data_IF_348554726006
#
_entry.id   IF_348554726006
#
_cell.length_a   1.000
_cell.length_b   1.000
_cell.length_c   1.000
_cell.angle_alpha   90.00
_cell.angle_beta   90.00
_cell.angle_gamma   90.00
#
_symmetry.space_group_name_H-M   'P 1'
#
loop_
_entity.id
_entity.type
_entity.pdbx_description
1 polymer ?
#
# COMPACT_ATOMS: atom_id res chain seq x y z
N UNK A 1 -7.39 1.12 30.13
CA UNK A 1 -6.50 1.58 29.12
C UNK A 1 -5.46 0.94 28.27
N UNK A 2 -6.09 1.05 27.12
CA UNK A 2 -4.82 0.29 26.03
C UNK A 2 -3.61 0.89 25.91
N UNK A 3 -2.95 -0.41 25.27
CA UNK A 3 -1.51 0.66 25.09
C UNK A 3 -1.40 1.44 24.09
N UNK A 4 -0.89 2.75 24.18
CA UNK A 4 -0.07 3.79 23.91
C UNK A 4 0.69 3.08 22.50
N UNK A 5 0.81 3.42 21.58
CA UNK A 5 1.55 3.51 20.33
C UNK A 5 1.83 4.75 20.00
N UNK A 6 3.19 4.85 19.78
CA UNK A 6 3.82 6.17 19.72
C UNK A 6 4.98 5.81 18.78
N UNK A 7 5.26 6.88 17.86
CA UNK A 7 5.98 6.16 16.83
C UNK A 7 6.86 6.99 15.88
N UNK A 8 7.18 6.53 14.95
CA UNK A 8 8.27 7.58 13.38
C UNK A 8 7.93 6.33 12.22
N UNK A 9 6.65 5.89 11.94
CA UNK A 9 6.24 4.75 11.16
C UNK A 9 6.29 4.78 9.99
N UNK A 10 6.59 4.00 9.10
CA UNK A 10 6.81 4.51 7.33
C UNK A 10 5.40 5.10 7.17
N UNK A 11 5.09 5.50 6.06
CA UNK A 11 3.57 5.58 5.23
C UNK A 11 2.82 3.91 5.46
N UNK A 12 3.32 2.91 4.78
CA UNK A 12 3.33 2.25 4.93
C UNK A 12 2.21 1.26 6.44
N UNK A 13 2.99 1.95 7.09
CA UNK A 13 2.95 1.13 8.55
C UNK A 13 1.79 1.87 9.29
N UNK A 14 1.57 3.21 8.62
CA UNK A 14 0.52 4.67 9.76
C UNK A 14 -0.90 3.69 8.44
N UNK A 15 -0.65 3.46 7.44
CA UNK A 15 -1.36 3.00 6.84
C UNK A 15 -2.56 1.19 7.67
N UNK A 16 -1.46 0.35 7.96
CA UNK A 16 -1.70 -0.81 8.13
C UNK A 16 -2.24 -0.54 10.04
N UNK A 17 -1.39 0.00 10.75
CA UNK A 17 -2.34 0.38 11.50
C UNK A 17 -3.79 1.57 12.63
N UNK A 18 -3.82 2.31 11.17
CA UNK A 18 -5.59 2.95 10.84
C UNK A 18 -6.20 1.74 10.47
N UNK A 19 -6.18 1.26 9.42
CA UNK A 19 -7.07 0.02 8.69
C UNK A 19 -7.42 -0.75 10.15
N UNK A 20 -6.82 -1.22 10.86
CA UNK A 20 -6.66 -2.14 11.76
C UNK A 20 -7.37 -1.24 13.00
N UNK A 21 -7.77 -0.47 13.29
CA UNK A 21 -8.68 0.81 13.91
C UNK A 21 -7.95 1.02 15.47
N UNK A 22 -6.78 0.77 15.21
CA UNK A 22 -5.61 1.18 16.68
C UNK A 22 -5.42 2.81 17.11
N UNK A 23 -5.46 3.06 18.64
CA UNK A 23 -5.28 4.64 18.52
C UNK A 23 -3.49 4.47 18.69
N UNK A 24 -2.65 5.40 17.48
CA UNK A 24 -1.61 5.51 17.66
C UNK A 24 -0.81 7.22 17.42
N UNK A 25 0.13 7.08 18.04
CA UNK A 25 0.86 8.55 17.62
C UNK A 25 1.82 8.28 16.73
N UNK A 26 1.91 9.49 16.01
CA UNK A 26 2.89 9.76 15.28
C UNK A 26 3.96 10.99 15.70
N UNK A 27 5.35 10.71 16.05
CA UNK A 27 6.21 11.45 16.50
C UNK A 27 7.29 11.45 15.15
N UNK A 28 7.46 12.68 14.64
CA UNK A 28 8.78 13.10 13.68
C UNK A 28 9.53 13.32 14.07
N UNK A 29 10.80 12.57 13.86
CA UNK A 29 11.77 12.65 14.46
C UNK A 29 12.64 13.46 13.06
N UNK A 30 13.66 14.74 13.81
CA UNK A 30 14.87 15.65 13.34
C UNK A 30 15.72 14.54 13.25
N UNK A 31 16.54 13.82 12.36
CA UNK A 31 17.40 13.20 11.91
C UNK A 31 18.59 14.10 12.50
N UNK A 32 18.82 15.27 11.96
CA UNK A 32 19.90 16.25 12.59
C UNK A 32 19.83 16.37 13.84
N UNK A 33 18.78 16.54 14.72
CA UNK A 33 18.31 16.96 16.16
C UNK A 33 18.11 15.76 17.09
N UNK A 34 18.71 14.82 17.20
CA UNK A 34 18.05 14.20 18.20
C UNK A 34 18.14 14.46 19.28
N UNK A 35 16.88 13.83 19.98
CA UNK A 35 16.78 14.26 21.49
C UNK A 35 17.27 12.81 22.22
N UNK A 36 17.49 13.40 23.58
CA UNK A 36 17.91 12.09 24.39
C UNK A 36 16.84 11.31 24.55
N UNK A 37 16.21 11.11 24.35
CA UNK A 37 14.74 10.54 24.47
C UNK A 37 14.79 9.15 23.26
N UNK A 38 14.57 9.86 22.05
CA UNK A 38 14.68 9.47 20.80
C UNK A 38 16.03 8.34 20.78
N UNK A 39 17.41 8.66 21.32
CA UNK A 39 18.84 8.21 21.43
C UNK A 39 18.42 6.78 22.02
N UNK A 40 17.86 7.28 23.50
CA UNK A 40 17.33 5.94 24.53
C UNK A 40 16.66 5.09 23.80
N UNK A 41 15.57 5.25 22.99
CA UNK A 41 14.90 4.16 22.18
C UNK A 41 15.17 3.78 20.94
N UNK A 42 16.12 4.10 20.20
CA UNK A 42 16.63 3.19 19.49
C UNK A 42 18.21 4.06 19.04
N UNK A 43 18.97 3.78 19.71
CA UNK A 43 20.51 3.72 19.94
C UNK A 43 20.94 3.77 18.92
N UNK A 44 20.34 2.60 18.00
CA UNK A 44 21.15 2.60 16.20
C UNK A 44 20.95 3.25 15.25
N UNK A 45 19.91 4.24 15.88
CA UNK A 45 19.48 5.20 14.82
C UNK A 45 18.61 4.75 13.57
N UNK A 46 18.39 3.69 13.66
CA UNK A 46 17.39 3.11 12.81
C UNK A 46 16.16 4.14 12.69
N UNK A 47 15.49 4.39 11.42
CA UNK A 47 14.05 4.81 10.99
C UNK A 47 13.88 4.24 10.25
N UNK A 48 12.34 3.77 9.64
CA UNK A 48 11.50 4.12 10.58
C UNK A 48 11.39 3.22 11.89
N UNK A 49 10.67 3.57 13.32
CA UNK A 49 11.30 2.38 14.11
C UNK A 49 9.76 2.21 14.82
N UNK A 50 9.12 1.21 15.00
CA UNK A 50 7.83 1.24 15.37
C UNK A 50 8.35 0.87 17.20
N UNK A 51 7.12 1.58 18.14
CA UNK A 51 7.33 1.77 19.96
C UNK A 51 6.15 0.87 20.40
N UNK A 52 6.01 -0.28 20.54
CA UNK A 52 4.79 -0.75 21.37
C UNK A 52 4.89 -1.24 22.71
N UNK A 53 3.92 -0.70 23.59
CA UNK A 53 4.60 -0.85 25.27
C UNK A 53 5.88 0.00 25.53
N UNK A 54 7.17 -1.10 25.50
CA UNK A 54 8.35 -1.02 26.07
C UNK A 54 9.68 -1.65 24.87
N UNK A 55 8.73 -2.28 24.04
CA UNK A 55 9.10 -2.85 23.08
C UNK A 55 9.59 -1.97 21.73
N UNK A 56 11.04 -1.94 21.39
CA UNK A 56 11.39 -1.19 19.86
C UNK A 56 11.13 -2.07 18.91
N UNK A 57 11.02 -2.07 17.62
CA UNK A 57 11.13 -2.84 16.36
C UNK A 57 11.57 -1.70 15.73
N UNK A 58 12.75 -2.15 15.27
CA UNK A 58 13.68 -1.29 14.11
C UNK A 58 13.64 -2.18 12.34
N UNK A 59 13.45 -3.52 12.52
CA UNK A 59 13.73 -4.27 11.19
C UNK A 59 12.33 -4.32 10.88
N UNK A 60 12.43 -4.03 9.17
CA UNK A 60 11.09 -3.37 8.33
C UNK A 60 10.67 -4.36 8.37
N UNK A 61 10.77 -5.88 8.31
CA UNK A 61 9.86 -7.39 8.23
C UNK A 61 9.31 -7.13 9.14
N UNK A 62 9.50 -7.22 10.53
CA UNK A 62 9.09 -7.16 11.91
C UNK A 62 8.20 -6.24 11.83
N UNK A 63 8.81 -5.05 11.63
CA UNK A 63 7.37 -3.78 11.69
C UNK A 63 5.88 -4.00 10.65
N UNK A 64 6.00 -4.97 9.59
CA UNK A 64 5.07 -5.78 8.96
C UNK A 64 4.27 -6.53 9.21
N UNK A 65 4.80 -7.58 9.78
CA UNK A 65 4.46 -8.83 10.55
C UNK A 65 3.84 -8.28 11.82
N UNK A 66 4.54 -7.79 12.69
CA UNK A 66 4.11 -7.67 14.31
C UNK A 66 2.52 -6.93 14.47
N UNK A 67 2.31 -6.13 13.87
CA UNK A 67 1.00 -5.76 13.79
C UNK A 67 -0.09 -6.64 13.28
N UNK A 68 -0.06 -7.60 12.54
CA UNK A 68 -0.92 -8.32 12.15
C UNK A 68 -1.06 -9.54 12.91
N UNK A 69 -0.04 -9.88 13.91
CA UNK A 69 0.31 -11.16 14.79
C UNK A 69 -0.32 -10.63 16.49
N UNK A 70 -0.10 -9.29 16.21
CA UNK A 70 -0.14 -8.57 17.67
C UNK A 70 -1.92 -7.93 17.84
N UNK A 71 -2.05 -7.72 16.53
CA UNK A 71 -3.64 -6.97 16.47
C UNK A 71 -4.26 -8.10 16.15
N UNK A 72 -4.71 -8.75 16.49
CA UNK A 72 -5.85 -9.92 16.00
C UNK A 72 -7.20 -9.90 16.37
N UNK A 73 -7.82 -11.21 15.54
CA UNK A 73 -9.37 -11.09 15.72
C UNK A 73 -9.64 -11.56 17.60
N UNK A 74 -10.49 -11.31 18.22
CA UNK A 74 -11.81 -10.74 17.87
C UNK A 74 -11.31 -9.21 18.14
N UNK A 75 -10.48 -8.81 18.48
CA UNK A 75 -10.47 -7.38 18.56
C UNK A 75 -9.84 -6.14 17.77
N UNK A 76 -9.44 -6.67 16.28
CA UNK A 76 -9.01 -5.78 15.19
C UNK A 76 -9.16 -7.07 14.41
N UNK A 77 -9.33 -6.40 13.27
CA UNK A 77 -9.55 -7.12 12.01
C UNK A 77 -8.34 -7.89 11.29
N UNK A 78 -8.13 -9.02 10.82
CA UNK A 78 -7.08 -9.92 10.24
C UNK A 78 -6.97 -8.93 8.61
N UNK A 79 -5.87 -8.50 8.27
CA UNK A 79 -5.91 -7.94 7.25
C UNK A 79 -5.03 -8.39 5.84
N UNK A 80 -4.09 -10.05 6.47
CA UNK A 80 -3.90 -10.64 5.13
C UNK A 80 -4.74 -10.89 4.16
N UNK A 81 -4.30 -11.13 2.97
CA UNK A 81 -4.89 -11.22 1.58
C UNK A 81 -5.51 -12.73 1.53
N UNK A 82 -6.36 -13.18 1.51
CA UNK A 82 -6.62 -14.35 1.49
C UNK A 82 -6.08 -15.35 0.19
N UNK A 83 -6.20 -14.66 -1.42
CA UNK A 83 -5.71 -14.80 -2.74
C UNK A 83 -3.95 -14.24 -2.55
N UNK A 84 -2.85 -15.16 -2.22
CA UNK A 84 -1.69 -15.09 -2.26
C UNK A 84 -1.05 -13.72 -3.59
N UNK A 85 -1.91 -14.05 -4.64
CA UNK A 85 -1.34 -13.28 -5.99
C UNK A 85 -2.21 -11.58 -5.82
N UNK A 86 -2.69 -11.06 -4.72
CA UNK A 86 -2.76 -9.89 -4.22
C UNK A 86 -1.80 -9.38 -3.43
N UNK A 87 -0.91 -9.84 -3.30
CA UNK A 87 0.23 -9.60 -2.45
C UNK A 87 1.21 -8.85 -3.19
N UNK A 88 1.35 -9.90 -4.81
CA UNK A 88 2.03 -10.07 -5.77
C UNK A 88 1.92 -8.76 -6.88
N UNK A 89 0.64 -8.53 -6.60
CA UNK A 89 -0.26 -7.27 -8.13
C UNK A 89 0.27 -6.14 -7.77
N UNK A 90 1.16 -5.69 -8.84
CA UNK A 90 1.77 -4.18 -9.33
C UNK A 90 2.73 -4.09 -8.30
N UNK A 91 3.51 -4.89 -7.86
CA UNK A 91 4.40 -5.07 -6.87
C UNK A 91 5.82 -4.01 -7.97
N UNK A 92 5.75 -4.61 -9.15
CA UNK A 92 7.04 -3.60 -10.05
C UNK A 92 6.57 -2.27 -10.88
N UNK A 93 5.52 -1.62 -10.12
CA UNK A 93 4.92 -0.38 -10.92
C UNK A 93 5.93 0.71 -10.67
N UNK A 94 5.92 0.72 -9.14
CA UNK A 94 7.06 1.49 -8.56
C UNK A 94 8.43 1.83 -8.85
N UNK A 95 8.66 0.41 -9.22
CA UNK A 95 10.09 0.57 -9.88
C UNK A 95 9.88 0.99 -11.33
N UNK A 96 9.21 0.36 -11.87
CA UNK A 96 8.54 1.20 -13.59
C UNK A 96 8.72 2.54 -13.69
N UNK A 97 7.70 2.79 -12.74
CA UNK A 97 7.86 4.58 -12.16
C UNK A 97 8.79 5.20 -11.95
N UNK A 98 9.83 4.87 -11.09
CA UNK A 98 10.95 5.53 -10.63
C UNK A 98 12.15 5.28 -11.63
N UNK A 99 12.24 4.56 -12.70
CA UNK A 99 12.95 4.64 -13.89
C UNK A 99 12.57 5.88 -14.89
N UNK A 100 11.37 5.95 -15.12
CA UNK A 100 10.67 6.66 -15.97
C UNK A 100 10.78 7.89 -14.98
N UNK A 101 10.22 8.60 -14.32
CA UNK A 101 10.85 9.87 -13.75
C UNK A 101 12.39 10.22 -13.30
N UNK A 102 12.98 9.26 -13.16
CA UNK A 102 14.38 9.65 -12.98
C UNK A 102 15.25 9.74 -14.45
N UNK A 103 14.08 9.44 -15.47
CA UNK A 103 15.20 9.14 -16.69
C UNK A 103 15.53 10.81 -17.25
N UNK A 104 16.39 11.09 -18.06
CA UNK A 104 17.08 12.30 -18.15
C UNK A 104 17.78 11.92 -19.46
N UNK A 105 17.07 11.18 -20.68
CA UNK A 105 17.52 10.78 -21.94
C UNK A 105 16.19 10.68 -22.70
N UNK A 106 15.49 11.41 -23.23
CA UNK A 106 14.75 11.56 -24.49
C UNK A 106 14.51 10.15 -25.08
N UNK A 107 15.67 9.99 -25.68
CA UNK A 107 15.42 8.56 -26.56
C UNK A 107 14.70 7.14 -25.75
N UNK A 108 14.68 7.44 -24.26
CA UNK A 108 14.34 6.16 -23.71
C UNK A 108 12.99 6.43 -23.35
N UNK A 109 12.22 7.51 -23.36
CA UNK A 109 10.72 8.23 -22.73
C UNK A 109 9.78 7.14 -23.13
N UNK A 110 9.64 6.95 -24.03
CA UNK A 110 8.59 6.54 -25.14
C UNK A 110 8.69 4.78 -24.46
N UNK A 111 10.01 3.87 -24.43
CA UNK A 111 9.90 2.77 -24.00
C UNK A 111 9.93 2.54 -22.24
N UNK A 112 10.25 3.44 -21.79
CA UNK A 112 9.91 3.62 -20.04
C UNK A 112 8.74 3.80 -19.90
N UNK A 113 7.98 4.67 -20.44
CA UNK A 113 6.48 4.82 -20.42
C UNK A 113 6.26 3.77 -20.73
N UNK A 114 6.04 3.16 -21.34
CA UNK A 114 5.46 1.68 -22.10
C UNK A 114 5.42 0.66 -21.68
N UNK A 115 6.84 0.64 -20.46
CA UNK A 115 7.18 -0.16 -19.75
C UNK A 115 6.40 -0.30 -18.35
N UNK A 116 6.02 1.33 -18.19
CA UNK A 116 5.06 1.57 -16.69
C UNK A 116 3.41 1.58 -17.23
N UNK A 117 3.33 1.61 -18.65
CA UNK A 117 1.69 1.02 -19.01
C UNK A 117 1.36 0.00 -19.08
N UNK A 118 2.78 -1.55 -19.47
CA UNK A 118 2.51 -2.58 -19.02
C UNK A 118 1.96 -2.80 -17.79
N UNK A 119 3.02 -2.68 -16.94
CA UNK A 119 2.57 -2.53 -15.83
C UNK A 119 1.21 -2.43 -14.91
N UNK A 120 1.02 -0.90 -15.58
CA UNK A 120 -0.16 -0.56 -14.69
C UNK A 120 -1.18 -1.73 -15.61
N UNK A 121 -1.48 -2.04 -16.77
CA UNK A 121 -2.30 -3.03 -17.63
C UNK A 121 -2.40 -4.23 -16.75
N UNK A 122 -0.89 -4.83 -16.33
CA UNK A 122 -1.24 -6.14 -15.49
C UNK A 122 -1.87 -5.94 -14.32
N UNK A 123 -1.82 -4.93 -13.87
CA UNK A 123 -2.60 -4.85 -12.29
C UNK A 123 -4.23 -4.51 -12.82
N UNK A 124 -5.00 -3.98 -13.62
CA UNK A 124 -5.63 -3.57 -14.43
C UNK A 124 -6.62 -4.78 -14.96
N UNK A 125 -6.21 -6.15 -15.20
CA UNK A 125 -6.39 -7.17 -15.92
C UNK A 125 -6.70 -7.75 -14.28
N UNK A 126 -5.66 -7.95 -13.32
CA UNK A 126 -5.68 -8.13 -12.07
C UNK A 126 -7.28 -7.96 -11.32
N UNK A 127 -7.43 -6.68 -11.47
CA UNK A 127 -8.64 -6.14 -11.06
C UNK A 127 -10.07 -6.22 -11.47
N UNK A 128 -10.07 -6.71 -12.77
CA UNK A 128 -11.48 -6.86 -13.56
C UNK A 128 -11.58 -8.26 -13.57
N UNK A 129 -10.08 -9.40 -13.51
CA UNK A 129 -10.65 -10.81 -13.36
C UNK A 129 -11.67 -11.00 -11.87
N UNK A 130 -12.48 -11.73 -12.08
CA UNK A 130 -12.95 -12.55 -10.85
C UNK A 130 -11.74 -13.22 -10.04
N UNK A 131 -12.42 -12.86 -8.30
CA UNK A 131 -11.40 -13.75 -7.70
C UNK A 131 -12.25 -15.12 -7.64
N UNK A 132 -11.69 -16.29 -7.49
CA UNK A 132 -12.31 -17.74 -6.95
C UNK A 132 -13.78 -17.59 -5.67
N UNK A 133 -13.39 -16.72 -4.93
CA UNK A 133 -15.06 -15.69 -4.46
C UNK A 133 -16.01 -15.51 -4.88
N UNK A 134 -15.89 -14.93 -5.97
CA UNK A 134 -17.02 -14.06 -6.99
C UNK A 134 -17.08 -15.50 -7.96
N UNK A 135 -16.75 -15.81 -7.64
CA UNK A 135 -16.93 -17.52 -9.39
C UNK A 135 -18.43 -17.98 -8.28
N UNK A 136 -19.47 -17.98 -8.62
CA UNK A 136 -20.13 -19.35 -8.42
C UNK A 136 -20.26 -20.33 -9.09
N UNK A 137 -19.40 -21.43 -8.58
CA UNK A 137 -19.39 -22.67 -9.26
C UNK A 137 -20.84 -23.18 -9.94
N UNK A 138 -21.88 -22.83 -9.63
CA UNK A 138 -23.21 -23.57 -10.42
C UNK A 138 -23.70 -22.76 -11.74
N UNK A 139 -23.03 -21.25 -12.33
CA UNK A 139 -23.86 -20.45 -12.78
C UNK A 139 -23.19 -20.51 -14.28
N UNK A 140 -23.47 -21.18 -15.36
CA UNK A 140 -22.81 -20.94 -16.58
C UNK A 140 -22.91 -19.92 -17.29
N UNK A 141 -22.81 -18.92 -16.79
CA UNK A 141 -22.84 -17.56 -18.15
C UNK A 141 -21.90 -16.91 -17.09
N UNK A 142 -20.65 -16.03 -18.33
CA UNK A 142 -20.09 -15.93 -18.59
C UNK A 142 -18.91 -15.29 -17.29
N UNK A 143 -17.92 -15.81 -16.55
CA UNK A 143 -16.78 -14.93 -15.78
C UNK A 143 -17.18 -13.34 -16.28
N UNK A 144 -17.78 -12.35 -15.19
CA UNK A 144 -18.22 -11.19 -15.92
C UNK A 144 -16.77 -10.52 -15.11
N UNK A 145 -17.21 -9.19 -15.62
CA UNK A 145 -15.87 -8.29 -14.81
C UNK A 145 -15.99 -7.71 -13.20
N UNK A 146 -14.92 -8.17 -12.42
CA UNK A 146 -14.89 -8.69 -11.07
C UNK A 146 -15.48 -7.02 -10.33
N UNK A 147 -16.62 -7.20 -9.68
CA UNK A 147 -16.80 -6.05 -8.81
C UNK A 147 -16.12 -5.53 -7.43
N UNK A 148 -14.96 -6.18 -7.17
CA UNK A 148 -14.87 -5.83 -6.16
C UNK A 148 -13.81 -4.41 -5.84
N UNK A 149 -13.80 -4.24 -4.38
CA UNK A 149 -13.03 -2.92 -4.30
C UNK A 149 -11.77 -2.59 -4.36
N UNK A 150 -11.33 -3.81 -3.79
CA UNK A 150 -9.46 -3.50 -3.44
C UNK A 150 -9.05 -4.95 -4.03
N UNK A 151 -7.69 -5.32 -3.46
CA UNK A 151 -6.86 -6.18 -4.73
C UNK A 151 -7.51 -7.69 -4.40
N UNK A 152 -8.02 -8.00 -3.52
CA UNK A 152 -8.55 -9.39 -2.15
C UNK A 152 -9.91 -8.88 -2.05
N UNK A 153 -10.64 -8.38 -2.49
CA UNK A 153 -12.42 -8.64 -2.18
C UNK A 153 -12.71 -6.66 -2.19
N UNK A 154 -13.54 -6.97 -1.01
CA UNK A 154 -14.38 -5.58 -0.65
C UNK A 154 -14.38 -5.00 0.37
N UNK A 155 -12.61 -5.55 1.33
CA UNK A 155 -12.44 -5.05 2.50
C UNK A 155 -10.72 -4.65 2.01
N UNK A 156 -10.15 -3.60 2.87
CA UNK A 156 -8.74 -3.18 2.73
C UNK A 156 -7.96 -4.45 3.48
N UNK A 157 -6.95 -4.97 2.68
CA UNK A 157 -5.95 -5.55 3.37
C UNK A 157 -4.34 -5.42 3.08
N UNK A 158 -3.39 -6.04 3.64
CA UNK A 158 -1.95 -5.53 3.88
C UNK A 158 -1.77 -5.18 1.96
N UNK A 159 -1.82 -5.68 1.20
CA UNK A 159 -1.87 -5.67 -0.20
C UNK A 159 -2.06 -4.72 -0.29
N UNK A 160 -3.45 -3.77 -0.12
CA UNK A 160 -3.55 -2.60 -0.36
C UNK A 160 -2.87 -1.63 0.08
N UNK A 161 -2.56 -2.24 1.59
CA UNK A 161 -1.47 -0.61 2.37
C UNK A 161 -0.37 -0.64 1.75
N UNK A 162 0.20 -1.71 0.75
CA UNK A 162 2.00 -2.05 0.17
C UNK A 162 1.16 -1.05 -1.04
N UNK A 163 0.73 -1.03 -1.84
CA UNK A 163 0.66 -0.91 -3.40
C UNK A 163 -0.13 0.65 -2.91
N UNK A 164 -1.21 1.41 -2.38
CA UNK A 164 -2.45 2.03 -2.83
C UNK A 164 -1.23 3.17 -2.57
N UNK A 165 -0.34 3.67 -1.61
CA UNK A 165 0.55 4.67 -1.22
C UNK A 165 1.71 4.79 -2.36
N UNK A 166 2.05 3.66 -3.16
CA UNK A 166 3.18 4.04 -4.53
C UNK A 166 2.24 4.55 -5.50
N UNK A 167 0.86 3.41 -5.64
CA UNK A 167 0.03 4.05 -6.70
C UNK A 167 -0.22 5.85 -6.72
N UNK A 168 -0.38 6.01 -5.25
CA UNK A 168 -1.08 7.82 -5.38
C UNK A 168 0.49 8.64 -5.74
N UNK A 169 1.50 8.34 -5.39
CA UNK A 169 2.97 8.82 -5.68
C UNK A 169 3.03 9.02 -7.51
N UNK A 170 2.89 7.70 -7.81
CA UNK A 170 2.92 7.48 -9.64
C UNK A 170 1.92 8.48 -10.60
N UNK A 171 0.30 8.72 -9.40
CA UNK A 171 -0.17 9.07 -9.98
C UNK A 171 0.12 10.85 -10.39
N UNK A 172 0.22 11.28 -8.60
CA UNK A 172 0.31 12.95 -8.85
C UNK A 172 1.64 13.26 -9.28
N UNK A 173 3.08 12.51 -9.44
CA UNK A 173 3.57 13.16 -10.14
C UNK A 173 3.93 12.96 -11.62
N UNK A 174 3.74 11.49 -11.73
CA UNK A 174 3.42 11.77 -13.26
C UNK A 174 2.41 12.46 -13.92
N UNK A 175 1.26 12.89 -13.64
CA UNK A 175 -0.10 14.07 -13.77
C UNK A 175 1.26 15.39 -13.51
N UNK A 176 1.92 15.53 -12.36
CA UNK A 176 2.86 17.00 -12.38
C UNK A 176 3.66 16.93 -13.02
N UNK A 177 4.49 16.35 -13.56
CA UNK A 177 6.11 16.70 -14.34
C UNK A 177 6.23 15.94 -15.40
N UNK A 178 5.05 15.17 -15.84
CA UNK A 178 5.14 14.82 -16.94
C UNK A 178 3.76 14.78 -18.29
N UNK A 179 2.69 15.39 -17.82
CA UNK A 179 1.34 15.17 -17.90
C UNK A 179 0.77 13.95 -18.06
N UNK A 180 1.46 13.26 -17.28
CA UNK A 180 0.77 11.63 -17.75
C UNK A 180 -0.29 11.10 -17.12
N UNK A 181 -1.58 10.58 -17.39
CA UNK A 181 -2.39 10.04 -16.94
C UNK A 181 -2.59 9.24 -16.81
N UNK A 182 -2.75 7.79 -16.31
CA UNK A 182 -3.40 6.67 -15.83
C UNK A 182 -4.25 6.66 -16.76
N UNK A 183 -4.73 5.86 -17.92
CA UNK A 183 -5.56 5.90 -19.29
C UNK A 183 -6.99 5.27 -18.61
N UNK A 184 -8.00 6.17 -19.40
CA UNK A 184 -9.07 5.39 -19.50
C UNK A 184 -9.58 4.26 -19.14
N UNK A 185 -8.87 3.34 -20.12
CA UNK A 185 -8.89 2.12 -20.60
C UNK A 185 -8.58 1.14 -19.62
N UNK A 186 -8.29 2.06 -18.53
CA UNK A 186 -7.93 0.95 -17.57
C UNK A 186 -8.65 1.11 -15.85
N UNK A 187 -10.16 0.62 -16.19
CA UNK A 187 -10.88 0.67 -14.91
C UNK A 187 -11.13 0.19 -13.82
N UNK A 188 -10.27 -1.11 -13.56
CA UNK A 188 -9.71 -1.70 -12.38
C UNK A 188 -8.81 -0.64 -11.60
N UNK A 189 -8.22 -0.11 -12.21
CA UNK A 189 -6.73 0.67 -11.35
C UNK A 189 -7.67 2.61 -11.28
N UNK A 190 -8.55 2.68 -12.35
CA UNK A 190 -9.06 4.12 -11.76
C UNK A 190 -10.34 3.76 -10.81
N UNK A 191 -10.92 3.04 -10.56
CA UNK A 191 -12.02 2.37 -9.41
C UNK A 191 -11.24 2.05 -8.27
N UNK A 192 -9.92 1.53 -7.87
CA UNK A 192 -9.72 1.60 -6.93
C UNK A 192 -9.41 3.00 -6.11
N UNK A 193 -8.39 3.52 -7.34
CA UNK A 193 -8.19 5.20 -7.12
C UNK A 193 -9.28 6.04 -5.77
N UNK A 194 -11.17 5.73 -6.42
CA UNK A 194 -12.15 6.34 -6.01
C UNK A 194 -12.40 6.11 -5.01
N UNK A 195 -11.94 4.59 -4.62
CA UNK A 195 -12.41 4.29 -2.54
C UNK A 195 -11.63 4.27 -1.57
N UNK A 196 -10.36 4.83 -2.23
CA UNK A 196 -9.41 5.26 -1.23
C UNK A 196 -10.08 6.88 -0.29
N UNK A 197 -10.07 8.01 -1.35
CA UNK A 197 -11.28 9.12 -0.87
C UNK A 197 -12.01 9.17 0.05
N UNK A 198 -12.86 7.56 0.10
CA UNK A 198 -14.34 7.57 0.80
C UNK A 198 -13.66 7.55 2.36
N UNK A 199 -12.16 6.79 2.57
CA UNK A 199 -12.38 6.48 4.03
C UNK A 199 -11.65 7.23 4.94
N UNK A 200 -11.30 8.43 4.11
CA UNK A 200 -10.63 9.57 4.67
C UNK A 200 -11.63 10.89 5.24
N UNK A 201 -13.44 10.53 5.11
CA UNK A 201 -14.35 11.47 5.46
C UNK A 201 -14.99 10.84 6.62
N UNK A 202 -14.72 9.64 7.66
CA UNK A 202 -15.31 9.20 8.70
C UNK A 202 -14.60 9.37 9.94
#
# INVERSE_FOLDING_TARGET
MGPRLGTAPSPREKWVLWVKGVTFNVTTIDTKRWTERVQKLCPGGQLPFLLYGTEVHTDTNEMEEFPEAVLCPPRYPKLAALNPESNTAGLDIFAKFSAYIKNSNSALNDNLEKGLLEALQVLDNYLTSPLPEEVDGTSAEDEGISQRKFLNGNELTLADCNLLPKLHIVQVVCKKYWGFTIPEAFPGVLGNRGRLHLKKRK
#
